data_IF_982977170944
#
_entry.id   IF_982977170944
#
_cell.length_a   1.000
_cell.length_b   1.000
_cell.length_c   1.000
_cell.angle_alpha   90.00
_cell.angle_beta   90.00
_cell.angle_gamma   90.00
#
_symmetry.space_group_name_H-M   'P 1'
#
loop_
_entity.id
_entity.type
_entity.pdbx_description
1 polymer ?
#
# COMPACT_ATOMS: atom_id res chain seq x y z
N UNK A 1 -35.88 -32.95 -47.36
CA UNK A 1 -34.38 -31.17 -47.28
C UNK A 1 -34.58 -30.44 -46.13
N UNK A 2 -34.78 -30.39 -45.03
CA UNK A 2 -35.17 -29.69 -43.45
C UNK A 2 -33.56 -28.79 -43.56
N UNK A 3 -33.88 -27.69 -43.32
CA UNK A 3 -32.76 -26.56 -43.43
C UNK A 3 -32.73 -26.25 -42.37
N UNK A 4 -32.17 -26.57 -41.22
CA UNK A 4 -31.82 -26.43 -39.46
C UNK A 4 -31.02 -25.21 -39.87
N UNK A 5 -31.30 -23.82 -38.91
CA UNK A 5 -30.73 -22.72 -39.56
C UNK A 5 -30.73 -22.45 -37.75
N UNK A 6 -29.77 -22.98 -36.87
CA UNK A 6 -29.43 -22.57 -35.60
C UNK A 6 -28.79 -21.06 -35.62
N UNK A 7 -29.67 -20.64 -35.04
CA UNK A 7 -29.52 -18.60 -35.52
C UNK A 7 -29.15 -18.68 -33.98
N UNK A 8 -27.22 -18.40 -34.00
CA UNK A 8 -26.91 -18.15 -32.35
C UNK A 8 -27.20 -16.99 -31.95
N UNK A 9 -28.24 -16.83 -31.21
CA UNK A 9 -28.87 -15.37 -30.26
C UNK A 9 -27.75 -15.11 -29.08
N UNK A 10 -26.84 -15.76 -28.63
CA UNK A 10 -26.17 -15.55 -27.84
C UNK A 10 -25.00 -14.15 -27.58
N UNK A 11 -24.24 -13.92 -29.11
CA UNK A 11 -23.69 -12.67 -28.95
C UNK A 11 -24.46 -11.31 -29.14
N UNK A 12 -25.14 -11.21 -29.14
CA UNK A 12 -25.98 -10.15 -29.30
C UNK A 12 -26.36 -9.15 -28.60
N UNK A 13 -26.94 -9.58 -27.15
CA UNK A 13 -27.21 -9.50 -25.69
C UNK A 13 -26.13 -9.25 -24.84
N UNK A 14 -24.86 -9.61 -24.68
CA UNK A 14 -23.84 -9.16 -24.34
C UNK A 14 -23.53 -7.79 -25.10
N UNK A 15 -23.31 -7.43 -26.57
CA UNK A 15 -22.89 -5.75 -26.79
C UNK A 15 -23.71 -4.70 -26.21
N UNK A 16 -25.28 -4.94 -26.19
CA UNK A 16 -26.31 -3.96 -25.72
C UNK A 16 -26.37 -4.25 -24.15
N UNK A 17 -25.69 -4.46 -23.72
CA UNK A 17 -25.69 -4.59 -21.91
C UNK A 17 -24.72 -4.35 -21.85
N UNK A 18 -23.42 -4.06 -21.92
CA UNK A 18 -22.34 -3.43 -22.11
C UNK A 18 -22.33 -2.00 -22.56
N UNK A 19 -22.81 -1.81 -23.49
CA UNK A 19 -23.59 -0.23 -24.37
C UNK A 19 -24.29 0.44 -23.27
N UNK A 20 -25.59 0.14 -22.90
CA UNK A 20 -26.25 0.31 -21.80
C UNK A 20 -25.82 0.99 -20.54
N UNK A 21 -24.83 -0.22 -20.00
CA UNK A 21 -23.79 0.16 -18.70
C UNK A 21 -22.85 1.34 -18.57
N UNK A 22 -21.97 1.11 -19.85
CA UNK A 22 -20.55 2.23 -20.70
C UNK A 22 -21.86 3.64 -20.43
N UNK A 23 -23.06 3.83 -20.93
CA UNK A 23 -23.54 5.00 -21.02
C UNK A 23 -23.81 5.39 -20.18
N UNK A 24 -24.36 4.76 -18.75
CA UNK A 24 -24.80 5.20 -17.76
C UNK A 24 -24.03 5.55 -16.69
N UNK A 25 -22.66 4.89 -17.28
CA UNK A 25 -21.80 5.46 -16.03
C UNK A 25 -20.98 6.72 -16.37
N UNK A 26 -20.86 7.00 -18.37
CA UNK A 26 -20.76 8.62 -18.64
C UNK A 26 -21.99 9.63 -18.24
N UNK A 27 -23.19 9.04 -18.00
CA UNK A 27 -24.17 10.04 -17.37
C UNK A 27 -24.23 10.07 -16.02
N UNK A 28 -23.64 9.30 -15.25
CA UNK A 28 -23.50 9.50 -13.54
C UNK A 28 -21.96 10.32 -13.56
N UNK A 29 -20.98 9.91 -14.05
CA UNK A 29 -19.89 11.36 -14.15
C UNK A 29 -20.40 12.45 -14.42
N UNK A 30 -20.83 12.71 -16.14
CA UNK A 30 -21.32 13.81 -16.13
C UNK A 30 -22.46 14.81 -15.18
N UNK A 31 -23.45 13.87 -14.34
CA UNK A 31 -24.49 14.26 -13.19
C UNK A 31 -23.59 15.06 -12.39
N UNK A 32 -22.72 13.89 -11.91
CA UNK A 32 -21.76 14.23 -10.29
C UNK A 32 -20.96 15.67 -11.07
N UNK A 33 -20.41 16.09 -12.55
CA UNK A 33 -19.70 16.99 -12.60
C UNK A 33 -20.30 18.22 -12.64
N UNK A 34 -21.96 17.96 -13.20
CA UNK A 34 -22.75 19.23 -12.68
C UNK A 34 -23.03 19.79 -11.47
N UNK A 35 -23.36 18.52 -10.18
CA UNK A 35 -23.86 18.57 -9.00
C UNK A 35 -22.43 19.36 -8.42
N UNK A 36 -20.83 19.01 -9.05
CA UNK A 36 -19.68 19.44 -7.89
C UNK A 36 -19.74 21.30 -9.02
N UNK A 37 -20.75 21.33 -9.69
CA UNK A 37 -20.21 22.86 -10.48
C UNK A 37 -21.07 23.94 -9.41
N UNK A 38 -22.53 23.09 -9.40
CA UNK A 38 -23.35 23.91 -8.93
C UNK A 38 -23.32 23.89 -7.56
N UNK A 39 -22.31 23.13 -6.71
CA UNK A 39 -22.58 22.89 -5.15
C UNK A 39 -20.96 22.60 -5.15
N UNK A 40 -20.46 23.85 -5.13
CA UNK A 40 -18.79 24.08 -5.24
C UNK A 40 -18.31 23.41 -3.36
N UNK A 41 -17.12 22.93 -2.90
CA UNK A 41 -16.95 22.73 -2.14
C UNK A 41 -16.49 23.65 -0.83
N UNK A 42 -17.26 23.75 0.13
CA UNK A 42 -16.98 24.95 1.33
C UNK A 42 -15.60 24.34 1.32
N UNK A 43 -14.44 24.90 1.14
CA UNK A 43 -13.05 24.25 1.79
C UNK A 43 -13.00 24.53 3.62
N UNK A 44 -14.01 26.05 3.68
CA UNK A 44 -13.79 26.24 5.52
C UNK A 44 -14.32 25.09 6.42
N UNK A 45 -15.25 24.80 5.16
CA UNK A 45 -16.27 23.52 6.15
C UNK A 45 -15.85 22.45 5.91
N UNK A 46 -15.30 22.26 5.03
CA UNK A 46 -14.50 20.43 4.69
C UNK A 46 -13.08 20.25 6.18
N UNK A 47 -12.63 21.51 6.11
CA UNK A 47 -11.04 21.06 6.81
C UNK A 47 -11.81 21.06 8.28
N UNK A 48 -12.99 21.97 8.84
CA UNK A 48 -13.46 21.85 10.02
C UNK A 48 -13.59 20.95 10.18
N UNK A 49 -14.79 19.84 9.06
CA UNK A 49 -15.05 18.98 9.83
C UNK A 49 -13.79 17.18 9.96
N UNK A 50 -12.81 17.82 8.80
CA UNK A 50 -12.05 16.70 8.76
C UNK A 50 -11.19 17.07 9.96
N UNK A 51 -11.11 18.25 10.60
CA UNK A 51 -10.21 18.46 12.43
C UNK A 51 -11.31 17.60 13.29
N UNK A 52 -12.57 17.80 13.05
CA UNK A 52 -13.50 17.22 13.97
C UNK A 52 -13.60 15.60 14.00
N UNK A 53 -13.19 15.05 12.96
CA UNK A 53 -13.54 13.80 12.87
C UNK A 53 -12.30 13.02 13.06
N UNK A 54 -10.45 13.99 13.13
CA UNK A 54 -9.42 13.61 13.67
C UNK A 54 -9.04 13.57 15.20
N UNK A 55 -10.27 14.35 15.98
CA UNK A 55 -10.08 14.35 17.20
C UNK A 55 -10.86 13.56 18.12
N UNK A 56 -11.72 12.20 17.25
CA UNK A 56 -11.85 11.27 17.58
C UNK A 56 -10.89 10.21 17.54
N UNK A 57 -10.61 9.59 18.95
CA UNK A 57 -9.40 8.21 19.64
C UNK A 57 -9.81 7.64 18.42
N UNK A 58 -11.08 6.73 17.75
CA UNK A 58 -11.04 5.93 17.13
C UNK A 58 -10.54 5.60 15.79
N UNK A 59 -10.92 7.05 15.11
CA UNK A 59 -9.96 7.15 13.91
C UNK A 59 -8.45 7.29 13.88
N UNK A 60 -8.23 8.37 14.79
CA UNK A 60 -6.62 8.51 15.68
C UNK A 60 -5.42 7.20 15.47
N UNK A 61 -6.34 6.48 16.31
CA UNK A 61 -5.43 5.16 16.26
C UNK A 61 -4.85 4.50 14.97
N UNK A 62 -5.86 4.42 13.99
CA UNK A 62 -5.65 3.75 12.67
C UNK A 62 -5.38 5.06 11.69
N UNK A 63 -4.92 6.29 12.15
CA UNK A 63 -4.79 7.33 11.33
C UNK A 63 -3.52 7.01 10.39
N UNK A 64 -2.44 7.00 11.29
CA UNK A 64 -1.13 6.87 10.67
C UNK A 64 -0.35 5.72 10.82
N UNK A 65 0.45 5.76 9.78
CA UNK A 65 1.65 4.38 9.79
C UNK A 65 2.98 5.26 9.65
N UNK A 66 3.65 3.91 10.71
CA UNK A 66 5.11 4.21 10.46
C UNK A 66 5.88 3.07 10.85
N UNK A 67 6.88 2.91 9.99
CA UNK A 67 7.87 1.79 10.23
C UNK A 67 9.13 2.28 9.45
N UNK A 68 10.20 1.49 10.33
CA UNK A 68 11.87 1.30 9.80
C UNK A 68 11.68 0.52 8.83
N UNK A 69 12.69 1.28 7.27
CA UNK A 69 13.21 1.10 5.82
C UNK A 69 14.73 1.29 5.71
N UNK A 70 15.60 0.28 6.08
CA UNK A 70 16.82 0.85 6.12
C UNK A 70 17.07 1.77 7.85
N UNK A 71 17.70 2.72 7.29
CA UNK A 71 18.52 3.99 7.65
C UNK A 71 17.05 5.02 7.89
N UNK A 72 16.05 4.74 7.13
CA UNK A 72 14.90 6.04 6.61
C UNK A 72 13.69 4.82 7.69
N UNK A 73 12.93 6.42 7.70
CA UNK A 73 11.37 6.12 8.44
C UNK A 73 10.43 6.32 7.45
N UNK A 74 9.85 5.40 7.14
CA UNK A 74 8.56 5.65 6.43
C UNK A 74 7.54 5.70 7.33
N UNK A 75 7.03 7.65 7.06
CA UNK A 75 5.47 7.72 7.64
C UNK A 75 4.26 7.97 6.91
N UNK A 76 3.21 7.81 6.88
CA UNK A 76 1.90 8.51 5.54
C UNK A 76 0.70 8.31 6.81
N UNK A 77 -0.36 9.26 5.98
CA UNK A 77 -1.62 8.92 6.27
C UNK A 77 -2.30 7.46 5.73
N UNK A 78 -2.55 6.64 6.74
CA UNK A 78 -3.34 5.55 6.68
C UNK A 78 -4.66 5.36 5.14
N UNK A 79 -5.01 4.52 4.37
CA UNK A 79 -6.18 4.44 3.92
C UNK A 79 -7.65 4.80 4.68
N UNK A 80 -7.60 4.71 6.23
CA UNK A 80 -8.70 4.99 6.76
C UNK A 80 -9.00 6.61 6.90
N UNK A 81 -7.86 7.29 7.20
CA UNK A 81 -7.87 9.15 7.30
C UNK A 81 -8.17 9.48 5.94
N UNK A 82 -7.63 8.57 4.96
CA UNK A 82 -7.56 9.09 3.91
C UNK A 82 -8.93 9.00 3.08
N UNK A 83 -9.94 8.42 3.22
CA UNK A 83 -11.20 8.24 3.00
C UNK A 83 -11.73 9.21 3.95
N UNK A 84 -11.60 9.06 4.94
CA UNK A 84 -12.34 10.33 5.90
C UNK A 84 -12.29 11.66 5.32
N UNK A 85 -10.94 11.99 5.41
CA UNK A 85 -10.66 13.48 3.90
C UNK A 85 -11.21 13.70 2.74
N UNK A 86 -11.50 12.43 2.07
CA UNK A 86 -11.75 12.42 0.89
C UNK A 86 -13.49 12.84 0.99
N UNK A 87 -14.07 11.93 2.21
CA UNK A 87 -15.57 12.04 2.51
C UNK A 87 -15.66 13.85 2.75
N UNK A 88 -15.11 14.32 3.58
CA UNK A 88 -15.36 15.89 3.94
C UNK A 88 -14.86 16.81 2.68
N UNK A 89 -13.57 16.05 2.14
CA UNK A 89 -13.02 17.26 1.18
C UNK A 89 -14.42 17.13 -0.13
N UNK A 90 -14.89 16.35 -0.16
CA UNK A 90 -16.58 16.15 -1.10
C UNK A 90 -16.13 16.13 -2.55
N UNK A 91 -16.90 16.13 -3.58
CA UNK A 91 -17.20 16.35 -5.16
C UNK A 91 -15.74 15.44 -5.63
N UNK A 92 -15.44 14.64 -5.32
CA UNK A 92 -14.57 13.34 -5.67
C UNK A 92 -15.38 12.09 -5.93
N UNK A 93 -14.50 11.42 -7.11
CA UNK A 93 -14.81 10.22 -7.05
C UNK A 93 -13.06 9.31 -7.09
N UNK A 94 -12.86 8.11 -6.22
CA UNK A 94 -12.05 7.40 -6.44
C UNK A 94 -12.95 6.04 -6.30
N UNK A 95 -12.14 4.81 -6.81
CA UNK A 95 -12.29 3.31 -6.85
C UNK A 95 -10.87 2.59 -7.36
N UNK A 96 -11.42 1.57 -7.55
CA UNK A 96 -10.66 0.46 -7.81
C UNK A 96 -11.66 -0.12 -8.90
N UNK A 97 -11.13 -0.74 -10.15
CA UNK A 97 -11.63 -1.23 -11.36
C UNK A 97 -10.80 -2.11 -11.70
N UNK A 98 -11.45 -3.49 -11.72
CA UNK A 98 -10.56 -4.50 -12.46
C UNK A 98 -10.31 -4.68 -14.01
N UNK A 99 -9.55 -4.66 -14.19
CA UNK A 99 -9.84 -4.69 -16.00
C UNK A 99 -9.54 -5.92 -16.63
N UNK A 100 -9.06 -6.53 -16.33
CA UNK A 100 -8.82 -7.87 -16.48
C UNK A 100 -8.22 -9.11 -15.57
N UNK A 101 -8.76 -10.27 -15.33
CA UNK A 101 -8.68 -11.36 -14.73
C UNK A 101 -8.23 -12.91 -15.03
N UNK A 102 -7.51 -13.48 -14.98
CA UNK A 102 -7.18 -14.76 -15.36
C UNK A 102 -6.42 -15.37 -14.17
N UNK A 103 -6.28 -16.56 -14.31
CA UNK A 103 -5.54 -18.28 -13.49
C UNK A 103 -4.38 -17.29 -12.68
N UNK A 104 -3.86 -16.49 -13.27
CA UNK A 104 -2.35 -16.44 -12.87
C UNK A 104 -2.23 -14.83 -11.90
N UNK A 105 -3.11 -14.00 -12.37
CA UNK A 105 -3.31 -12.24 -12.22
C UNK A 105 -4.44 -11.95 -12.56
N UNK A 106 -4.07 -10.31 -11.70
CA UNK A 106 -5.30 -9.75 -12.66
C UNK A 106 -4.35 -8.19 -12.60
N UNK A 107 -5.19 -7.20 -13.93
CA UNK A 107 -4.48 -6.24 -14.12
C UNK A 107 -6.02 -5.12 -13.65
N UNK A 108 -5.48 -4.45 -12.95
CA UNK A 108 -6.15 -3.23 -11.94
C UNK A 108 -5.97 -1.80 -12.18
N UNK A 109 -7.10 -1.15 -11.99
CA UNK A 109 -7.35 0.10 -12.37
C UNK A 109 -7.30 0.95 -10.37
N UNK A 110 -6.45 1.79 -10.28
CA UNK A 110 -7.17 2.42 -8.90
C UNK A 110 -6.91 4.23 -9.36
N UNK A 111 -7.86 4.67 -8.97
CA UNK A 111 -8.07 6.22 -9.40
C UNK A 111 -9.08 7.11 -8.48
N UNK A 112 -8.23 8.13 -8.32
CA UNK A 112 -9.10 9.43 -7.75
C UNK A 112 -9.15 10.55 -8.99
N UNK A 113 -10.38 11.42 -8.76
CA UNK A 113 -10.42 12.66 -9.93
C UNK A 113 -11.63 13.50 -8.68
N UNK A 114 -11.15 14.95 -8.64
CA UNK A 114 -11.48 15.94 -8.56
C UNK A 114 -12.76 16.39 -9.30
N UNK A 115 -13.84 16.66 -8.97
CA UNK A 115 -15.35 17.18 -9.84
C UNK A 115 -15.03 18.54 -10.28
N UNK A 116 -14.41 19.17 -9.56
CA UNK A 116 -14.06 20.60 -9.16
C UNK A 116 -12.99 21.44 -9.76
N UNK A 117 -11.93 20.69 -9.76
CA UNK A 117 -10.92 21.21 -10.61
C UNK A 117 -10.33 20.54 -11.78
N UNK A 118 -11.44 19.09 -12.00
CA UNK A 118 -11.06 18.29 -12.94
C UNK A 118 -9.73 17.78 -12.98
N UNK A 119 -8.95 17.87 -11.65
CA UNK A 119 -7.60 17.07 -11.59
C UNK A 119 -7.96 15.57 -11.41
N UNK A 120 -7.36 14.60 -12.31
CA UNK A 120 -7.19 12.74 -11.58
C UNK A 120 -5.29 12.40 -11.75
N UNK A 121 -5.88 11.12 -10.99
CA UNK A 121 -4.52 10.66 -10.40
C UNK A 121 -4.88 9.26 -11.34
N UNK A 122 -3.88 8.17 -11.41
CA UNK A 122 -4.90 6.82 -11.79
C UNK A 122 -3.56 6.08 -11.28
N UNK A 123 -3.42 4.84 -11.76
CA UNK A 123 -2.51 3.53 -11.45
C UNK A 123 -3.12 2.61 -11.89
N UNK A 124 -2.59 2.40 -12.84
CA UNK A 124 -3.00 1.07 -13.63
C UNK A 124 -1.26 -0.22 -13.46
N UNK A 125 -1.82 -1.39 -12.95
CA UNK A 125 -0.65 -2.02 -12.00
C UNK A 125 -1.32 -3.60 -12.49
N UNK A 126 -0.62 -4.68 -12.07
CA UNK A 126 -0.96 -6.08 -12.27
C UNK A 126 -0.33 -6.40 -10.79
N UNK A 127 -1.02 -7.29 -10.61
CA UNK A 127 -1.48 -8.89 -9.37
C UNK A 127 -1.11 -9.80 -9.79
N UNK A 128 0.05 -10.15 -9.55
CA UNK A 128 0.40 -11.73 -10.25
C UNK A 128 -0.23 -12.54 -8.67
N UNK A 129 -0.51 -13.72 -8.58
CA UNK A 129 -1.50 -14.65 -7.69
C UNK A 129 -0.31 -15.23 -7.02
N UNK A 130 1.06 -14.63 -6.91
CA UNK A 130 2.06 -15.39 -6.20
C UNK A 130 2.05 -14.43 -4.74
N UNK A 131 2.15 -16.16 -3.57
CA UNK A 131 2.53 -15.37 -2.09
C UNK A 131 4.43 -15.76 -2.08
N UNK A 132 4.75 -15.10 -2.38
CA UNK A 132 6.26 -14.98 -1.64
C UNK A 132 6.36 -14.98 -0.15
N UNK A 133 7.24 -16.40 0.39
CA UNK A 133 7.72 -16.40 1.94
C UNK A 133 9.16 -16.65 2.30
N UNK A 134 9.49 -16.64 2.93
CA UNK A 134 11.02 -17.18 3.00
C UNK A 134 11.72 -18.35 2.74
N UNK A 135 10.36 -19.06 2.94
CA UNK A 135 10.60 -20.90 2.04
C UNK A 135 10.48 -21.07 0.43
N UNK A 136 10.26 -19.87 0.03
CA UNK A 136 10.08 -20.04 -1.80
C UNK A 136 8.64 -19.16 -2.22
N UNK A 137 8.23 -19.08 -3.14
CA UNK A 137 7.63 -18.24 -4.13
C UNK A 137 6.53 -19.63 -4.20
N UNK A 138 4.89 -19.59 -4.00
CA UNK A 138 3.97 -20.27 -4.93
C UNK A 138 2.55 -19.69 -5.20
N UNK A 139 2.21 -20.41 -6.14
CA UNK A 139 0.63 -20.12 -6.66
C UNK A 139 -0.58 -19.77 -5.63
N UNK A 140 -1.13 -18.97 -5.71
CA UNK A 140 -2.31 -18.62 -4.77
C UNK A 140 -3.20 -19.84 -5.89
N UNK A 141 -4.38 -20.53 -5.07
CA UNK A 141 -5.80 -20.92 -5.89
C UNK A 141 -6.91 -21.13 -5.46
N UNK A 142 -6.55 -20.83 -4.06
CA UNK A 142 -7.89 -20.48 -3.61
C UNK A 142 -8.55 -18.68 -3.88
N UNK A 143 -9.42 -18.88 -4.17
CA UNK A 143 -10.20 -17.44 -4.57
C UNK A 143 -10.37 -15.97 -3.33
N UNK A 144 -10.23 -16.57 -2.67
CA UNK A 144 -10.44 -16.06 -1.29
C UNK A 144 -9.43 -15.08 -1.39
N UNK A 145 -7.94 -15.98 -1.06
CA UNK A 145 -6.69 -15.44 -1.11
C UNK A 145 -6.18 -14.24 -2.27
N UNK A 146 -6.70 -14.86 -3.65
CA UNK A 146 -6.61 -14.11 -4.51
C UNK A 146 -7.67 -12.47 -4.73
N UNK A 147 -8.48 -12.72 -3.61
CA UNK A 147 -9.04 -11.66 -3.68
C UNK A 147 -8.50 -10.51 -3.13
N UNK A 148 -8.23 -11.35 -1.59
CA UNK A 148 -7.64 -10.45 -0.45
C UNK A 148 -6.15 -9.72 -0.79
N UNK A 149 -5.48 -10.73 -1.66
CA UNK A 149 -3.87 -9.64 -2.09
C UNK A 149 -4.20 -8.64 -3.10
N UNK A 150 -5.54 -8.96 -4.27
CA UNK A 150 -5.58 -7.81 -5.04
C UNK A 150 -6.10 -6.70 -4.37
N UNK A 151 -6.99 -7.11 -3.61
CA UNK A 151 -7.69 -5.76 -2.87
C UNK A 151 -6.64 -5.08 -1.73
N UNK A 152 -5.78 -5.73 -1.22
CA UNK A 152 -4.78 -4.65 -0.26
C UNK A 152 -3.70 -4.31 -1.29
N UNK A 153 -3.28 -5.09 -2.41
CA UNK A 153 -2.83 -4.02 -3.12
C UNK A 153 -3.65 -2.86 -3.88
N UNK A 154 -4.54 -2.89 -4.45
CA UNK A 154 -5.61 -1.86 -5.06
C UNK A 154 -5.92 -0.57 -3.58
N UNK A 155 -6.05 -1.07 -2.61
CA UNK A 155 -6.52 0.36 -1.54
C UNK A 155 -4.92 1.05 -1.54
N UNK A 156 -3.59 -0.05 -1.53
CA UNK A 156 -2.28 1.09 -1.10
C UNK A 156 -2.56 1.89 -2.33
N UNK A 157 -2.67 1.95 -3.81
CA UNK A 157 -2.29 2.40 -4.64
C UNK A 157 -3.80 3.84 -4.92
N UNK A 158 -5.14 3.22 -4.56
CA UNK A 158 -6.06 4.30 -4.22
C UNK A 158 -5.77 5.15 -2.92
N UNK A 159 -5.24 4.75 -2.21
CA UNK A 159 -4.87 5.77 -1.11
C UNK A 159 -3.56 6.82 -1.50
N UNK A 160 -2.96 6.17 -2.78
CA UNK A 160 -1.90 7.00 -3.23
C UNK A 160 -2.71 8.12 -4.39
N UNK A 161 -3.59 7.89 -4.83
CA UNK A 161 -4.11 8.54 -6.04
C UNK A 161 -5.09 9.52 -5.49
N UNK A 162 -6.02 9.24 -4.27
CA UNK A 162 -7.05 10.26 -3.32
C UNK A 162 -5.80 11.04 -2.65
N UNK A 163 -4.23 10.84 -2.87
CA UNK A 163 -3.43 11.90 -1.61
C UNK A 163 -3.00 12.60 -2.55
N UNK A 164 -2.62 12.06 -4.24
CA UNK A 164 -2.40 13.15 -5.35
C UNK A 164 -3.32 14.28 -5.37
N UNK A 165 -4.68 13.97 -5.21
CA UNK A 165 -5.51 14.70 -5.53
C UNK A 165 -5.51 15.53 -4.65
N UNK A 166 -5.87 15.48 -2.98
CA UNK A 166 -6.33 16.14 -2.19
C UNK A 166 -4.86 16.93 -1.98
N UNK A 167 -4.98 18.74 -1.41
CA UNK A 167 -4.05 19.39 -1.51
C UNK A 167 -3.22 18.81 -0.32
N UNK A 168 -1.54 18.53 -0.01
CA UNK A 168 -1.07 18.05 0.86
C UNK A 168 -1.18 18.70 2.43
N UNK A 169 -1.35 19.88 2.31
CA UNK A 169 -1.22 20.64 3.51
C UNK A 169 -2.61 19.59 4.52
N UNK A 170 -3.61 19.31 3.94
CA UNK A 170 -4.61 18.89 4.15
C UNK A 170 -4.69 18.11 4.78
N UNK A 171 -3.30 16.70 4.31
CA UNK A 171 -3.32 15.54 4.89
C UNK A 171 -2.35 16.05 5.88
N UNK A 172 -1.36 16.74 5.97
CA UNK A 172 -0.38 17.13 7.12
C UNK A 172 -1.08 17.67 8.43
N UNK A 173 -2.34 18.49 8.28
CA UNK A 173 -2.71 19.04 9.29
C UNK A 173 -3.67 17.64 10.00
N UNK A 174 -4.48 16.83 8.91
CA UNK A 174 -5.19 15.86 9.66
C UNK A 174 -4.18 15.33 10.15
N UNK A 175 -3.11 14.64 9.68
CA UNK A 175 -2.06 13.95 10.43
C UNK A 175 -1.81 14.46 12.07
N UNK A 176 -1.13 15.56 12.00
CA UNK A 176 -1.00 16.37 12.78
C UNK A 176 -2.30 16.79 14.03
N UNK A 177 -3.38 16.63 14.01
CA UNK A 177 -4.44 16.50 14.56
C UNK A 177 -4.51 15.01 14.89
N UNK A 178 -4.62 14.28 14.15
CA UNK A 178 -4.67 12.55 15.19
C UNK A 178 -3.85 12.68 15.69
N UNK A 179 -2.15 12.76 15.95
CA UNK A 179 -0.99 13.08 16.88
C UNK A 179 -1.36 13.38 18.08
N UNK A 180 -1.87 14.82 17.70
CA UNK A 180 -2.04 15.51 19.14
C UNK A 180 -2.96 14.93 19.73
N UNK A 181 -4.63 14.28 19.65
CA UNK A 181 -5.29 13.19 20.02
C UNK A 181 -5.04 12.27 20.36
N UNK A 182 -4.17 11.31 19.91
CA UNK A 182 -3.67 9.77 20.83
C UNK A 182 -2.47 10.87 21.74
N UNK A 183 -1.90 11.53 21.71
CA UNK A 183 -1.09 12.35 23.17
C UNK A 183 -1.82 12.53 23.75
N UNK A 184 -2.96 12.91 23.79
CA UNK A 184 -3.92 13.80 25.08
C UNK A 184 -4.74 12.16 25.78
N UNK A 185 -5.04 11.58 24.57
CA UNK A 185 -5.73 9.97 24.95
C UNK A 185 -5.04 9.13 26.04
N UNK A 186 -3.71 8.89 25.82
CA UNK A 186 -2.45 8.33 26.28
C UNK A 186 -2.27 9.20 27.66
N UNK A 187 -2.23 10.30 27.88
CA UNK A 187 -2.00 11.14 29.12
C UNK A 187 -3.49 11.11 30.00
N UNK A 188 -4.43 10.82 29.68
CA UNK A 188 -5.93 10.53 30.00
C UNK A 188 -5.94 9.10 30.52
N UNK A 189 -5.78 8.11 29.63
CA UNK A 189 -6.10 6.75 30.04
C UNK A 189 -4.87 5.81 31.10
N UNK A 190 -3.71 7.18 31.37
CA UNK A 190 -2.67 6.24 32.33
C UNK A 190 -1.40 5.72 31.40
N UNK A 191 -0.18 6.68 30.95
CA UNK A 191 0.94 5.67 30.59
C UNK A 191 1.22 3.89 30.85
N UNK A 192 0.99 3.62 32.02
CA UNK A 192 1.16 1.96 32.06
C UNK A 192 0.04 1.32 31.96
N UNK A 193 -1.11 1.50 32.11
CA UNK A 193 -2.39 0.85 31.24
C UNK A 193 -1.92 0.80 30.15
N UNK A 194 -1.60 1.87 29.43
CA UNK A 194 -1.35 1.64 27.26
C UNK A 194 -0.51 1.16 27.20
N UNK A 195 0.76 1.06 28.17
CA UNK A 195 1.72 0.21 27.66
C UNK A 195 1.30 -1.56 27.81
N UNK A 196 0.72 -1.65 28.86
CA UNK A 196 0.64 -3.39 28.78
C UNK A 196 -0.55 -3.23 27.56
N UNK A 197 -1.84 -2.63 27.51
CA UNK A 197 -2.76 -2.91 26.21
C UNK A 197 -1.79 -2.93 24.81
N UNK A 198 -0.97 -1.98 24.68
CA UNK A 198 0.14 -2.28 23.23
C UNK A 198 1.13 -3.48 23.22
N UNK A 199 1.57 -4.28 24.07
CA UNK A 199 2.32 -5.17 24.31
C UNK A 199 1.01 -6.77 23.96
N UNK A 200 -0.09 -6.72 24.73
CA UNK A 200 -0.90 -7.29 24.35
C UNK A 200 -1.17 -7.71 22.78
N UNK A 201 -1.12 -6.17 22.19
CA UNK A 201 -1.81 -5.56 20.98
C UNK A 201 -0.78 -6.56 20.11
N UNK A 202 0.61 -6.19 20.48
CA UNK A 202 1.76 -6.91 19.43
C UNK A 202 1.39 -8.11 19.88
N UNK A 203 1.59 -8.88 20.91
CA UNK A 203 1.39 -10.32 20.82
C UNK A 203 0.15 -10.89 20.41
N UNK A 204 -0.83 -10.20 20.05
CA UNK A 204 -1.55 -10.83 19.20
C UNK A 204 -1.31 -11.14 17.50
N UNK A 205 -0.56 -9.77 16.98
CA UNK A 205 0.18 -10.27 15.77
C UNK A 205 1.12 -11.91 15.96
N UNK A 206 2.21 -11.97 16.86
CA UNK A 206 2.67 -12.26 17.25
C UNK A 206 3.25 -13.05 18.75
N UNK A 207 3.23 -13.97 18.64
CA UNK A 207 3.25 -14.41 20.23
C UNK A 207 4.33 -14.32 20.82
N UNK A 208 5.81 -13.72 19.86
CA UNK A 208 7.10 -13.91 20.74
C UNK A 208 7.23 -12.44 20.39
N UNK A 209 6.57 -11.32 20.33
CA UNK A 209 7.13 -10.15 20.46
C UNK A 209 7.12 -9.74 22.21
N UNK A 210 8.11 -9.32 22.86
CA UNK A 210 8.35 -8.91 24.23
C UNK A 210 8.28 -7.45 24.66
N UNK A 211 8.58 -7.39 25.97
CA UNK A 211 8.69 -5.67 26.14
C UNK A 211 10.18 -5.58 25.59
N UNK A 212 11.01 -6.09 25.41
CA UNK A 212 12.39 -5.66 24.93
C UNK A 212 12.38 -5.29 23.97
N UNK A 213 11.74 -5.80 22.76
CA UNK A 213 11.92 -5.70 21.33
C UNK A 213 10.97 -4.71 21.00
N UNK A 214 9.89 -4.26 22.11
CA UNK A 214 9.22 -2.80 21.74
C UNK A 214 9.88 -1.64 22.18
N UNK A 215 11.04 -1.98 23.51
CA UNK A 215 11.60 -0.95 24.01
C UNK A 215 13.01 -0.76 22.64
N UNK A 216 13.29 -1.39 21.99
CA UNK A 216 14.56 -1.24 21.22
C UNK A 216 14.14 -0.69 20.32
N UNK A 217 12.43 -0.75 19.62
CA UNK A 217 12.13 0.02 18.65
C UNK A 217 12.33 1.38 18.84
N UNK A 218 11.85 2.26 20.02
CA UNK A 218 11.63 3.31 20.66
C UNK A 218 13.47 3.21 20.84
N UNK A 219 14.33 2.57 21.19
CA UNK A 219 15.73 2.98 21.48
C UNK A 219 15.62 3.15 22.95
N UNK A 220 14.82 2.61 23.74
CA UNK A 220 14.74 3.06 24.81
C UNK A 220 14.37 1.13 25.73
N UNK A 221 14.40 1.52 27.18
CA UNK A 221 14.32 0.51 27.80
C UNK A 221 12.49 0.07 28.06
N UNK A 222 11.82 -0.76 28.44
CA UNK A 222 10.32 -0.64 28.05
C UNK A 222 9.26 0.00 29.05
N UNK A 223 10.24 0.16 30.38
CA UNK A 223 9.85 1.06 31.44
C UNK A 223 10.01 2.01 31.24
N UNK A 224 10.96 2.74 30.38
CA UNK A 224 10.96 4.52 30.01
C UNK A 224 10.22 5.21 28.57
N UNK A 225 9.72 4.20 28.39
CA UNK A 225 8.47 4.38 27.50
C UNK A 225 7.74 5.46 28.04
N UNK A 226 7.85 6.42 27.10
CA UNK A 226 6.89 8.03 27.37
C UNK A 226 5.59 7.50 26.40
N UNK A 227 4.92 8.88 26.03
CA UNK A 227 3.57 9.07 25.82
C UNK A 227 3.89 8.99 24.25
N UNK A 228 4.87 9.45 23.68
CA UNK A 228 5.56 9.76 22.09
C UNK A 228 5.85 8.27 21.56
N UNK A 229 6.46 7.52 22.73
CA UNK A 229 6.66 6.42 22.56
C UNK A 229 5.52 5.39 21.35
N UNK A 230 4.48 5.42 22.90
CA UNK A 230 3.69 4.66 23.10
C UNK A 230 2.53 5.04 21.47
N UNK A 231 2.76 6.42 21.38
CA UNK A 231 2.08 6.69 19.62
C UNK A 231 3.04 5.92 18.36
N UNK A 232 4.17 6.47 18.23
CA UNK A 232 4.93 5.40 17.27
C UNK A 232 4.77 3.98 17.63
N UNK A 233 4.64 3.76 18.31
CA UNK A 233 4.20 1.66 18.74
C UNK A 233 2.84 2.03 17.77
N UNK A 234 1.97 2.51 18.27
CA UNK A 234 0.55 2.41 17.26
C UNK A 234 0.76 2.81 16.24
N UNK A 235 1.61 3.48 15.63
CA UNK A 235 1.46 3.52 14.22
C UNK A 235 2.48 2.50 13.73
N UNK A 236 3.58 1.76 14.40
CA UNK A 236 4.05 0.44 13.54
C UNK A 236 3.11 -0.57 13.69
N UNK A 237 2.21 -0.59 14.67
CA UNK A 237 1.00 -1.71 14.69
C UNK A 237 0.14 -1.59 13.50
N UNK A 238 -0.15 -0.20 13.11
CA UNK A 238 -0.94 0.01 12.31
C UNK A 238 -0.27 -0.50 10.64
N UNK A 239 1.01 0.17 10.55
CA UNK A 239 1.64 -0.43 9.24
C UNK A 239 1.73 -1.93 9.54
N UNK A 240 2.14 -2.61 10.41
CA UNK A 240 1.94 -4.19 10.07
C UNK A 240 0.82 -4.68 9.78
N UNK A 241 -0.60 -4.10 10.59
CA UNK A 241 -1.66 -4.59 10.03
C UNK A 241 -2.06 -4.30 8.97
N UNK A 242 -1.94 -2.71 7.69
CA UNK A 242 -2.29 -2.62 7.12
C UNK A 242 -1.08 -3.52 5.73
N UNK A 243 -0.51 -4.35 6.44
CA UNK A 243 0.62 -5.05 5.73
C UNK A 243 2.23 -4.55 4.99
N UNK A 244 2.64 -3.31 5.15
CA UNK A 244 3.55 -2.04 4.40
C UNK A 244 4.62 -2.96 5.17
N UNK A 245 5.19 -3.73 6.26
CA UNK A 245 6.16 -4.27 6.81
C UNK A 245 5.35 -5.67 7.43
N UNK A 246 6.13 -6.24 7.83
CA UNK A 246 6.06 -7.68 8.55
C UNK A 246 6.35 -7.58 9.75
N UNK A 247 6.10 -8.04 10.72
CA UNK A 247 6.42 -7.79 12.47
C UNK A 247 8.10 -8.49 12.51
N UNK A 248 8.19 -9.46 11.74
CA UNK A 248 9.71 -10.32 11.64
C UNK A 248 10.75 -9.34 11.01
N UNK A 249 10.42 -8.52 10.38
CA UNK A 249 11.26 -7.60 9.74
C UNK A 249 11.71 -6.48 10.28
N UNK A 250 10.98 -5.69 11.35
CA UNK A 250 10.93 -5.08 12.68
C UNK A 250 11.70 -5.54 13.82
N UNK A 251 11.15 -6.32 14.53
CA UNK A 251 11.70 -7.15 15.52
C UNK A 251 12.76 -7.91 15.73
N UNK A 252 12.64 -9.09 14.38
CA UNK A 252 14.01 -9.92 14.08
C UNK A 252 14.89 -9.14 13.49
N UNK A 253 15.91 -8.14 14.05
CA UNK A 253 17.08 -7.88 13.45
C UNK A 253 17.39 -9.46 12.72
N UNK A 254 17.49 -9.71 11.46
CA UNK A 254 18.40 -10.62 10.54
C UNK A 254 19.94 -10.90 11.49
N UNK A 255 20.03 -11.53 12.19
CA UNK A 255 21.48 -12.77 12.21
C UNK A 255 21.92 -11.99 10.70
N UNK A 256 23.12 -11.06 10.79
CA UNK A 256 23.44 -10.74 9.73
C UNK A 256 23.48 -11.92 8.75
N UNK A 257 23.27 -12.35 7.91
CA UNK A 257 23.50 -13.27 6.99
C UNK A 257 24.69 -12.80 6.54
N UNK A 258 25.77 -13.61 6.60
CA UNK A 258 27.23 -13.33 6.13
C UNK A 258 27.01 -13.29 4.40
N UNK A 259 27.24 -12.31 3.63
CA UNK A 259 26.48 -12.32 2.42
C UNK A 259 27.59 -13.48 1.88
N UNK A 260 26.01 -14.03 0.79
CA UNK A 260 26.71 -15.87 0.31
C UNK A 260 27.78 -15.71 0.32
N UNK A 261 28.82 -16.32 0.40
CA UNK A 261 30.05 -16.45 -0.58
C UNK A 261 30.08 -16.75 -1.90
N UNK A 262 28.87 -17.63 -2.20
CA UNK A 262 28.40 -18.38 -3.04
C UNK A 262 27.94 -17.35 -4.36
N UNK A 263 27.57 -16.21 -4.63
CA UNK A 263 27.42 -15.81 -5.88
C UNK A 263 28.85 -14.31 -5.93
N UNK A 264 29.88 -14.44 -4.95
CA UNK A 264 30.89 -13.54 -5.03
C UNK A 264 31.91 -14.86 -6.23
N UNK A 265 31.94 -15.59 -5.42
CA UNK A 265 32.71 -16.81 -5.74
C UNK A 265 32.62 -17.41 -7.16
N UNK A 266 31.43 -17.62 -7.57
CA UNK A 266 30.96 -17.04 -9.40
C UNK A 266 31.24 -16.33 -10.01
N UNK A 267 30.82 -14.98 -9.48
CA UNK A 267 31.28 -14.06 -10.44
C UNK A 267 33.13 -13.58 -10.49
N UNK A 268 33.42 -14.20 -9.18
CA UNK A 268 34.86 -13.52 -9.21
C UNK A 268 35.80 -14.98 -10.63
N UNK A 269 34.89 -16.05 -10.72
CA UNK A 269 35.38 -17.31 -11.83
C UNK A 269 34.82 -17.18 -12.61
N UNK A 270 33.60 -16.15 -13.34
CA UNK A 270 32.94 -16.08 -14.90
C UNK A 270 34.23 -14.86 -14.99
N UNK A 271 34.23 -14.19 -13.89
CA UNK A 271 35.39 -13.01 -14.31
C UNK A 271 37.01 -13.23 -15.28
N UNK A 272 37.47 -14.31 -14.40
CA UNK A 272 38.85 -15.38 -14.90
C UNK A 272 38.69 -15.64 -16.02
N UNK A 273 37.38 -16.54 -16.31
CA UNK A 273 37.13 -17.46 -17.38
C UNK A 273 37.37 -16.46 -18.76
N UNK A 274 36.11 -15.20 -18.15
CA UNK A 274 35.80 -14.20 -19.45
C UNK A 274 37.25 -13.22 -19.79
N UNK A 275 38.55 -13.07 -18.81
CA UNK A 275 39.82 -12.65 -19.22
C UNK A 275 40.06 -13.57 -19.46
N UNK A 276 40.83 -14.97 -18.99
CA UNK A 276 41.21 -16.20 -20.05
C UNK A 276 41.19 -16.15 -21.16
N UNK A 277 39.59 -16.00 -21.68
CA UNK A 277 39.04 -16.15 -23.22
C UNK A 277 39.28 -14.88 -23.72
N UNK A 278 39.26 -13.63 -23.55
CA UNK A 278 40.18 -12.35 -23.74
C UNK A 278 41.66 -12.32 -24.14
N UNK A 279 42.47 -13.22 -23.33
CA UNK A 279 44.13 -13.25 -23.84
C UNK A 279 44.04 -14.33 -24.65
N UNK A 280 43.50 -14.88 -24.80
CA UNK A 280 43.62 -16.24 -25.93
C UNK A 280 43.01 -15.65 -27.38
N UNK A 281 42.17 -14.91 -27.29
CA UNK A 281 41.60 -14.17 -28.66
C UNK A 281 42.60 -13.14 -29.26
N UNK A 282 43.20 -12.51 -27.89
CA UNK A 282 44.30 -11.54 -29.03
C UNK A 282 45.68 -12.25 -29.23
N UNK A 283 45.88 -13.54 -28.35
CA UNK A 283 47.42 -13.90 -29.17
C UNK A 283 47.16 -14.68 -30.38
N UNK A 284 46.03 -15.35 -31.16
CA UNK A 284 45.65 -15.26 -32.39
C UNK A 284 45.19 -14.42 -33.72
N UNK A 285 44.86 -13.05 -32.96
CA UNK A 285 45.33 -12.07 -33.77
C UNK A 285 46.42 -11.54 -34.62
N UNK A 286 47.82 -11.87 -33.37
CA UNK A 286 49.20 -11.37 -33.72
C UNK A 286 50.46 -12.67 -34.56
N UNK A 287 49.24 -13.15 -34.75
CA UNK A 287 50.34 -14.19 -35.33
C UNK A 287 49.01 -14.75 -36.73
N UNK A 288 48.93 -13.59 -37.44
CA UNK A 288 48.29 -13.87 -38.74
C UNK A 288 48.97 -12.58 -39.36
N UNK A 289 49.69 -11.71 -39.28
CA UNK A 289 50.15 -10.50 -39.46
C UNK A 289 51.56 -10.94 -40.13
N UNK A 290 52.26 -11.41 -40.07
CA UNK A 290 53.59 -12.12 -40.98
C UNK A 290 53.70 -13.13 -41.78
N UNK A 291 53.12 -12.91 -42.98
CA UNK A 291 53.30 -13.61 -43.79
C UNK A 291 53.38 -12.92 -45.02
#
# INVERSE_FOLDING_TARGET
MNDNRMVSRGSSNMGVVAGTEETKKIAEVQAKMILARQFPRDVGYAQQMIEYECQNPELAETAIYEFPKGDSVVRGASIRLVECIQRYWGNMISGVEELSNTSSGAVVRAYAWDLESNFADEKVFEVEYIRTTKKGSYPLTDPRDKYEMMSNQAARRKRACIQAVIPKFIIDKAMAICQETLDKQVTKDGLEETKAKMLEAFRKVADWIDESMLGAVCGKEFDKLGSRDIVKLRNLYTAIQDGFVKAQDVFRKEEATKPDTVESESLDKLNEELAAEMTEKKGKTDATDQR
#
